data_IF_469516047811
#
_entry.id   IF_469516047811
#
_cell.length_a   1.000
_cell.length_b   1.000
_cell.length_c   1.000
_cell.angle_alpha   90.00
_cell.angle_beta   90.00
_cell.angle_gamma   90.00
#
_symmetry.space_group_name_H-M   'P 1'
#
loop_
_entity.id
_entity.type
_entity.pdbx_description
1 polymer ?
#
# COMPACT_ATOMS: atom_id res chain seq x y z
N UNK A 1 39.86 -25.57 16.91
CA UNK A 1 38.48 -24.24 17.04
C UNK A 1 37.87 -24.16 15.84
N UNK A 2 36.43 -24.33 15.33
CA UNK A 2 36.05 -23.40 14.56
C UNK A 2 35.53 -21.94 14.69
N UNK A 3 36.15 -21.34 13.44
CA UNK A 3 35.23 -20.08 13.30
C UNK A 3 33.78 -20.10 12.66
N UNK A 4 32.86 -19.37 13.09
CA UNK A 4 31.90 -19.34 12.61
C UNK A 4 31.81 -18.30 12.03
N UNK A 5 31.73 -18.06 10.91
CA UNK A 5 31.46 -16.70 10.09
C UNK A 5 29.95 -16.46 9.97
N UNK A 6 29.53 -15.25 10.84
CA UNK A 6 28.03 -14.86 10.44
C UNK A 6 27.98 -13.98 9.08
N UNK A 7 26.90 -14.88 8.64
CA UNK A 7 26.11 -14.04 7.24
C UNK A 7 24.49 -13.21 8.28
N UNK A 8 25.61 -11.98 7.81
CA UNK A 8 24.49 -11.09 8.16
C UNK A 8 23.40 -10.82 7.03
N UNK A 9 22.54 -11.71 7.28
CA UNK A 9 21.15 -11.13 6.13
C UNK A 9 20.70 -9.72 6.26
N UNK A 10 21.41 -9.18 5.34
CA UNK A 10 20.85 -7.74 5.41
C UNK A 10 19.12 -8.16 4.66
N UNK A 11 18.26 -7.69 5.81
CA UNK A 11 16.73 -7.74 5.70
C UNK A 11 16.52 -6.47 4.17
N UNK A 12 15.76 -5.59 3.55
CA UNK A 12 15.57 -4.43 3.00
C UNK A 12 14.82 -3.84 4.17
N UNK A 13 14.98 -2.16 4.16
CA UNK A 13 14.21 -1.55 5.24
C UNK A 13 12.66 -1.71 4.78
N UNK A 14 12.23 -2.06 6.11
CA UNK A 14 10.56 -2.26 5.96
C UNK A 14 10.12 -1.15 5.38
N UNK A 15 9.21 -1.24 3.63
CA UNK A 15 9.00 -0.46 3.22
C UNK A 15 7.53 -0.37 3.65
N UNK A 16 7.41 1.13 4.55
CA UNK A 16 5.77 1.55 4.87
C UNK A 16 4.74 2.35 3.50
N UNK A 17 3.93 1.71 2.78
CA UNK A 17 3.22 2.34 2.08
C UNK A 17 1.64 2.60 2.84
N UNK A 18 1.44 3.80 2.24
CA UNK A 18 0.08 4.35 2.86
C UNK A 18 -0.46 4.73 1.77
N UNK A 19 -2.43 4.22 1.79
CA UNK A 19 -3.31 4.37 0.92
C UNK A 19 -4.11 4.79 1.28
N UNK A 20 -4.12 6.30 0.67
CA UNK A 20 -5.51 6.89 0.72
C UNK A 20 -6.72 6.42 -0.02
N UNK A 21 -8.02 6.42 0.57
CA UNK A 21 -9.31 6.14 0.30
C UNK A 21 -10.41 7.30 -0.16
N UNK A 22 -11.01 7.72 -0.98
CA UNK A 22 -12.13 8.45 -0.98
C UNK A 22 -12.69 8.97 -2.30
N UNK A 23 -13.27 9.84 -2.34
CA UNK A 23 -13.63 10.98 -3.28
C UNK A 23 -12.19 11.68 -3.82
N UNK A 24 -12.03 12.43 -5.41
CA UNK A 24 -11.36 13.18 -5.87
C UNK A 24 -11.68 14.52 -5.30
N UNK A 25 -10.40 15.13 -5.25
CA UNK A 25 -10.20 16.11 -4.30
C UNK A 25 -10.95 17.18 -5.65
N UNK A 26 -10.83 17.28 -6.65
CA UNK A 26 -11.24 18.07 -8.26
C UNK A 26 -12.25 17.58 -8.86
N UNK A 27 -12.68 16.23 -8.25
CA UNK A 27 -14.26 15.59 -9.18
C UNK A 27 -14.67 14.76 -7.66
N UNK A 28 -15.71 15.44 -7.32
CA UNK A 28 -16.13 14.54 -5.74
C UNK A 28 -16.97 13.36 -6.64
N UNK A 29 -17.27 13.10 -7.96
CA UNK A 29 -17.93 12.21 -8.30
C UNK A 29 -17.29 10.79 -8.50
N UNK A 30 -15.83 11.49 -8.98
CA UNK A 30 -14.93 9.89 -8.77
C UNK A 30 -14.47 9.58 -7.66
N UNK A 31 -13.82 8.37 -7.29
CA UNK A 31 -13.55 7.70 -6.06
C UNK A 31 -12.31 6.86 -6.39
N UNK A 32 -11.23 7.16 -5.87
CA UNK A 32 -9.62 6.74 -6.09
C UNK A 32 -9.38 6.37 -5.24
N UNK A 33 -8.47 5.33 -5.92
CA UNK A 33 -7.07 4.81 -4.63
C UNK A 33 -6.00 5.48 -4.38
N UNK A 34 -5.00 6.24 -3.54
CA UNK A 34 -3.74 7.22 -3.64
C UNK A 34 -3.07 6.13 -3.17
N UNK A 35 -1.14 6.24 -3.50
CA UNK A 35 -0.77 5.91 -2.96
C UNK A 35 0.27 6.81 -2.32
N UNK A 36 0.94 7.38 -1.44
CA UNK A 36 1.78 8.52 -0.49
C UNK A 36 2.91 7.95 -0.43
N UNK A 37 4.05 8.74 -0.51
CA UNK A 37 5.28 8.58 -0.53
C UNK A 37 5.62 9.62 0.56
N UNK A 38 5.99 9.08 1.64
CA UNK A 38 6.43 9.91 2.67
C UNK A 38 8.05 11.01 2.51
N UNK A 39 8.50 10.70 1.56
CA UNK A 39 9.94 11.25 1.37
C UNK A 39 9.71 12.45 0.33
N UNK A 40 8.15 11.98 -0.50
CA UNK A 40 8.15 12.94 -1.56
C UNK A 40 7.09 13.64 -1.45
N UNK A 41 6.65 13.38 -0.06
CA UNK A 41 5.63 13.97 0.63
C UNK A 41 4.37 14.24 -0.70
N UNK A 42 4.09 13.36 -1.50
CA UNK A 42 2.56 13.65 -2.32
C UNK A 42 2.33 12.37 -2.65
N UNK A 43 1.12 12.15 -3.40
CA UNK A 43 0.09 10.95 -3.35
C UNK A 43 -0.04 11.12 -4.86
N UNK A 44 0.16 9.98 -5.42
CA UNK A 44 -0.52 9.31 -6.37
C UNK A 44 -1.49 8.45 -6.88
N UNK A 45 -2.31 8.77 -7.73
CA UNK A 45 -3.76 8.35 -7.93
C UNK A 45 -2.72 6.49 -8.43
N UNK A 46 -3.22 5.46 -7.90
CA UNK A 46 -3.15 3.96 -8.33
C UNK A 46 -4.17 2.99 -8.82
N UNK A 47 -5.30 3.93 -8.59
CA UNK A 47 -6.69 2.78 -9.02
C UNK A 47 -8.08 3.86 -9.20
N UNK A 48 -8.97 3.43 -10.20
CA UNK A 48 -9.98 3.91 -9.35
C UNK A 48 -10.99 3.36 -8.40
N UNK A 49 -12.04 3.72 -8.23
CA UNK A 49 -13.05 3.22 -7.16
C UNK A 49 -14.85 3.29 -7.08
N UNK A 50 -15.37 2.27 -6.74
CA UNK A 50 -16.39 2.86 -6.68
C UNK A 50 -16.61 4.04 -5.31
N UNK A 51 -18.11 4.75 -5.48
CA UNK A 51 -18.26 5.21 -4.24
C UNK A 51 -18.72 4.68 -3.02
N UNK A 52 -18.01 4.56 -2.32
CA UNK A 52 -17.96 3.76 -0.67
C UNK A 52 -17.74 4.71 0.40
N UNK A 53 -19.36 5.50 0.88
CA UNK A 53 -19.07 6.27 2.06
C UNK A 53 -18.79 5.46 3.53
N UNK A 54 -18.52 5.98 4.29
CA UNK A 54 -18.28 5.15 5.29
C UNK A 54 -17.65 4.01 5.70
N UNK A 55 -17.03 3.28 4.20
CA UNK A 55 -16.45 2.14 4.81
C UNK A 55 -15.01 1.88 5.32
N UNK A 56 -14.71 1.18 5.94
CA UNK A 56 -13.94 0.56 6.16
C UNK A 56 -12.55 -0.11 5.16
N UNK A 57 -11.33 0.03 5.44
CA UNK A 57 -10.16 -0.40 4.35
C UNK A 57 -9.37 -1.53 5.32
N UNK A 58 -8.77 -2.55 4.70
CA UNK A 58 -8.08 -3.32 4.97
C UNK A 58 -6.92 -3.67 3.95
N UNK A 59 -6.00 -3.61 4.22
CA UNK A 59 -5.21 -4.47 3.08
C UNK A 59 -4.79 -5.80 3.27
N UNK A 60 -4.88 -6.69 2.19
CA UNK A 60 -5.17 -8.09 2.45
C UNK A 60 -3.79 -8.50 1.56
N UNK A 61 -2.56 -9.22 2.35
CA UNK A 61 -1.27 -9.19 1.79
C UNK A 61 -1.07 -10.34 1.99
N UNK A 62 -1.29 -11.62 0.78
CA UNK A 62 -0.51 -12.75 0.90
C UNK A 62 0.96 -13.35 0.75
N UNK A 63 1.68 -13.75 0.97
CA UNK A 63 3.06 -13.60 0.84
C UNK A 63 3.51 -14.43 -0.31
N UNK A 64 3.08 -14.16 -1.39
CA UNK A 64 3.20 -15.08 -2.70
C UNK A 64 4.07 -13.82 -3.34
N UNK A 65 5.39 -13.76 -4.04
CA UNK A 65 6.38 -12.85 -4.06
C UNK A 65 5.65 -12.87 -5.75
N UNK A 66 4.51 -11.46 -6.39
CA UNK A 66 4.62 -11.44 -7.33
C UNK A 66 3.53 -10.07 -7.42
N UNK A 67 4.55 -8.64 -8.42
CA UNK A 67 4.16 -7.70 -8.08
C UNK A 67 2.67 -6.79 -7.93
N UNK A 68 1.38 -7.80 -7.56
CA UNK A 68 0.26 -7.27 -7.79
C UNK A 68 -0.71 -7.21 -6.94
N UNK A 69 -0.22 -8.19 -5.45
CA UNK A 69 -0.91 -8.58 -4.30
C UNK A 69 -1.12 -7.19 -3.09
N UNK A 70 -1.27 -6.02 -3.63
CA UNK A 70 -1.18 -5.51 -2.77
C UNK A 70 -2.39 -4.51 -2.96
N UNK A 71 -3.44 -5.02 -3.39
CA UNK A 71 -4.47 -3.90 -3.51
C UNK A 71 -5.46 -3.90 -2.05
N UNK A 72 -5.73 -3.48 -1.58
CA UNK A 72 -6.52 -2.93 -0.71
C UNK A 72 -7.78 -3.56 -0.85
N UNK A 73 -8.43 -4.70 -0.02
CA UNK A 73 -9.80 -4.52 -0.65
C UNK A 73 -10.59 -4.26 0.59
N UNK A 74 -11.96 -3.93 0.14
CA UNK A 74 -13.16 -3.01 0.56
C UNK A 74 -13.53 -4.30 1.83
N UNK A 75 -13.80 -4.00 3.36
CA UNK A 75 -14.72 -4.66 3.28
C UNK A 75 -15.83 -3.89 4.32
N UNK A 76 -17.22 -4.76 3.96
CA UNK A 76 -18.36 -4.32 4.51
C UNK A 76 -18.31 -4.59 6.25
#
# INVERSE_FOLDING_TARGET
MPRYASVTVSRPPPQTHFFLFGSDKDDRSRWTVQRYDPHQQRAERVADMEARRWATFSVVGGEWSDSWAHFPRCVY
#
